data_IF_341547601506
#
_entry.id   IF_341547601506
#
_cell.length_a   1.000
_cell.length_b   1.000
_cell.length_c   1.000
_cell.angle_alpha   90.00
_cell.angle_beta   90.00
_cell.angle_gamma   90.00
#
_symmetry.space_group_name_H-M   'P 1'
#
loop_
_entity.id
_entity.type
_entity.pdbx_description
1 polymer ?
#
# COMPACT_ATOMS: atom_id res chain seq x y z
N UNK A 1 -10.51 -7.28 -1.26
CA UNK A 1 -8.76 -6.84 -0.66
C UNK A 1 -8.27 -7.76 0.65
N UNK A 2 -6.69 -8.05 0.06
CA UNK A 2 -6.14 -8.65 0.80
C UNK A 2 -4.65 -7.68 1.63
N UNK A 3 -4.96 -7.92 3.33
CA UNK A 3 -4.33 -7.38 3.97
C UNK A 3 -3.09 -7.28 3.91
N UNK A 4 -2.36 -5.95 4.75
CA UNK A 4 -0.92 -6.31 4.88
C UNK A 4 -0.72 -7.67 6.00
N UNK A 5 -1.24 -7.93 6.89
CA UNK A 5 -1.53 -8.54 7.77
C UNK A 5 -1.45 -10.14 7.24
N UNK A 6 -1.11 -11.25 8.07
CA UNK A 6 -1.29 -12.47 7.40
C UNK A 6 -2.76 -12.97 8.11
N UNK A 7 -3.33 -13.51 7.11
CA UNK A 7 -5.01 -13.96 7.40
C UNK A 7 -4.89 -15.21 6.47
N UNK A 8 -4.21 -15.72 6.24
CA UNK A 8 -4.35 -17.43 5.30
C UNK A 8 -4.55 -17.07 3.99
N UNK A 9 -4.02 -15.88 3.48
CA UNK A 9 -4.42 -15.57 2.01
C UNK A 9 -5.76 -15.47 1.50
N UNK A 10 -6.23 -15.04 2.58
CA UNK A 10 -8.28 -14.78 2.17
C UNK A 10 -8.51 -13.44 1.71
N UNK A 11 -9.26 -13.50 0.49
CA UNK A 11 -9.62 -11.93 0.33
C UNK A 11 -10.57 -11.40 1.32
N UNK A 12 -10.59 -10.41 1.61
CA UNK A 12 -12.04 -9.35 2.26
C UNK A 12 -12.38 -8.81 1.33
N UNK A 13 -13.58 -8.60 1.87
CA UNK A 13 -14.67 -7.90 1.66
C UNK A 13 -14.43 -6.66 1.15
N UNK A 14 -15.32 -5.41 0.53
CA UNK A 14 -15.38 -4.03 1.04
C UNK A 14 -15.50 -3.44 1.65
N UNK A 15 -16.20 -4.16 2.42
CA UNK A 15 -16.64 -3.55 4.00
C UNK A 15 -15.50 -3.91 5.02
N UNK A 16 -14.82 -4.70 5.38
CA UNK A 16 -13.45 -4.88 5.79
C UNK A 16 -12.34 -3.37 5.64
N UNK A 17 -12.32 -3.70 3.77
CA UNK A 17 -11.36 -2.54 3.61
C UNK A 17 -12.21 -1.08 3.86
N UNK A 18 -13.16 -0.64 3.98
CA UNK A 18 -13.93 0.67 4.31
C UNK A 18 -13.39 0.45 5.79
N UNK A 19 -13.58 -0.72 6.35
CA UNK A 19 -13.61 -0.10 7.91
C UNK A 19 -11.88 0.19 8.24
N UNK A 20 -11.12 -0.73 7.82
CA UNK A 20 -9.46 -0.59 7.95
C UNK A 20 -9.65 1.10 7.58
N UNK A 21 -10.26 1.49 6.01
CA UNK A 21 -9.60 2.76 5.69
C UNK A 21 -10.50 4.17 6.70
N UNK A 22 -11.36 3.58 7.52
CA UNK A 22 -11.76 4.89 8.58
C UNK A 22 -11.23 4.79 9.76
N UNK A 23 -10.84 3.58 10.13
CA UNK A 23 -9.27 3.14 11.27
C UNK A 23 -8.38 3.67 11.03
N UNK A 24 -7.88 4.53 10.17
CA UNK A 24 -6.31 4.91 9.87
C UNK A 24 -7.15 6.56 9.81
N UNK A 25 -8.26 7.03 9.28
CA UNK A 25 -8.42 8.23 9.48
C UNK A 25 -9.12 8.63 10.49
N UNK A 26 -9.69 7.61 11.65
CA UNK A 26 -9.85 7.95 12.67
C UNK A 26 -8.55 8.18 13.96
N UNK A 27 -7.66 7.39 13.59
CA UNK A 27 -5.89 7.15 14.65
C UNK A 27 -4.94 7.84 14.26
N UNK A 28 -4.82 8.89 12.79
CA UNK A 28 -4.19 9.44 12.16
C UNK A 28 -4.49 10.57 11.70
N UNK A 29 -3.90 11.51 11.82
CA UNK A 29 -3.89 13.03 11.01
C UNK A 29 -2.57 13.27 10.07
N UNK A 30 -2.50 14.12 9.02
CA UNK A 30 -1.75 14.37 8.39
C UNK A 30 -1.07 13.20 7.76
N UNK A 31 -2.21 12.33 6.91
CA UNK A 31 -1.51 11.08 6.21
C UNK A 31 -1.05 11.92 4.99
N UNK A 32 0.25 11.37 4.29
CA UNK A 32 0.31 11.75 3.30
C UNK A 32 1.31 10.57 2.62
N UNK A 33 0.72 10.84 0.84
CA UNK A 33 1.57 9.45 0.26
C UNK A 33 2.42 10.13 -0.55
N UNK A 34 3.76 10.11 -0.68
CA UNK A 34 4.97 10.26 -1.38
C UNK A 34 4.94 8.57 -2.18
N UNK A 35 4.72 8.81 -3.79
CA UNK A 35 4.92 7.74 -4.34
C UNK A 35 6.43 7.55 -4.94
N UNK A 36 6.96 6.18 -5.15
CA UNK A 36 8.19 5.92 -5.97
C UNK A 36 8.98 5.02 -4.73
N UNK A 37 10.15 4.38 -5.45
CA UNK A 37 11.15 3.79 -4.67
C UNK A 37 12.31 4.21 -5.09
N UNK A 38 13.25 4.38 -3.70
CA UNK A 38 14.46 4.63 -3.67
C UNK A 38 15.56 3.59 -3.74
N UNK A 39 16.09 3.72 -5.67
CA UNK A 39 16.64 2.37 -5.91
C UNK A 39 18.25 3.14 -5.78
N UNK A 40 19.71 2.35 -6.33
CA UNK A 40 20.85 2.77 -6.72
C UNK A 40 21.16 4.25 -7.05
N UNK A 41 20.33 4.38 -8.34
CA UNK A 41 20.55 5.43 -9.45
C UNK A 41 19.34 6.49 -9.38
N UNK A 42 18.91 6.80 -7.66
CA UNK A 42 17.83 7.88 -7.73
C UNK A 42 16.24 7.38 -7.01
N UNK A 43 15.62 8.31 -7.09
CA UNK A 43 13.62 7.92 -6.75
C UNK A 43 13.67 7.68 -8.55
N UNK A 44 12.94 6.51 -8.45
CA UNK A 44 12.02 5.92 -9.43
C UNK A 44 10.70 6.12 -9.39
N UNK A 45 9.69 5.85 -10.54
CA UNK A 45 8.44 5.89 -10.47
C UNK A 45 7.59 5.88 -9.67
N UNK A 46 6.65 5.85 -8.69
CA UNK A 46 5.79 4.54 -7.75
C UNK A 46 5.23 3.66 -8.55
N UNK A 47 5.06 3.69 -9.71
CA UNK A 47 3.84 2.76 -10.19
C UNK A 47 4.12 2.12 -11.61
N UNK A 48 3.44 0.66 -11.87
CA UNK A 48 4.41 -0.04 -12.88
C UNK A 48 3.11 -0.87 -12.98
N UNK A 49 2.77 -0.97 -14.55
CA UNK A 49 2.10 -2.50 -15.08
C UNK A 49 2.81 -2.86 -15.90
N UNK A 50 2.21 -4.22 -16.42
CA UNK A 50 2.97 -5.31 -17.30
C UNK A 50 4.21 -5.38 -16.86
N UNK A 51 4.40 -6.83 -17.68
CA UNK A 51 5.83 -7.08 -18.00
C UNK A 51 6.66 -7.54 -18.94
N UNK A 52 7.82 -7.64 -19.58
CA UNK A 52 8.41 -8.09 -20.63
C UNK A 52 9.42 -9.45 -19.62
N UNK A 53 9.10 -9.88 -18.66
CA UNK A 53 10.01 -11.14 -17.98
C UNK A 53 8.88 -11.58 -17.00
N UNK A 54 9.30 -13.20 -17.05
CA UNK A 54 9.61 -13.87 -17.91
C UNK A 54 8.79 -13.78 -19.10
N UNK A 55 9.95 -14.01 -20.07
CA UNK A 55 8.97 -13.87 -21.71
C UNK A 55 7.51 -14.94 -21.85
N UNK A 56 7.36 -16.02 -20.90
CA UNK A 56 5.82 -16.43 -20.85
C UNK A 56 4.81 -16.12 -20.32
N UNK A 57 5.35 -14.73 -19.76
CA UNK A 57 3.96 -14.13 -18.72
C UNK A 57 4.11 -12.66 -19.36
N UNK A 58 4.88 -13.07 -20.17
CA UNK A 58 5.06 -10.93 -20.66
C UNK A 58 3.95 -10.92 -21.13
N UNK A 59 3.21 -9.38 -20.56
CA UNK A 59 1.95 -8.99 -20.53
C UNK A 59 2.24 -7.46 -20.78
N UNK A 60 1.30 -6.55 -21.36
CA UNK A 60 1.45 -5.43 -21.99
C UNK A 60 0.02 -4.43 -20.97
N UNK A 61 -0.53 -5.33 -20.56
CA UNK A 61 -1.74 -5.06 -19.52
C UNK A 61 -1.87 -3.93 -18.75
N UNK A 62 -2.54 -2.95 -18.31
CA UNK A 62 -2.19 -1.95 -17.16
C UNK A 62 -3.32 -2.52 -16.05
N UNK A 63 -3.50 -3.73 -15.99
CA UNK A 63 -4.89 -3.92 -14.99
C UNK A 63 -4.29 -4.56 -13.43
N UNK A 64 -2.96 -5.22 -13.67
CA UNK A 64 -1.93 -4.99 -12.65
C UNK A 64 -0.89 -4.21 -12.21
N UNK A 65 -1.14 -2.77 -11.60
CA UNK A 65 -0.75 -2.10 -11.03
C UNK A 65 0.03 -2.22 -9.69
N UNK A 66 1.19 -2.34 -10.11
CA UNK A 66 2.21 -2.30 -8.56
C UNK A 66 2.32 -0.96 -8.50
N UNK A 67 1.99 -0.57 -7.33
CA UNK A 67 2.37 0.70 -6.13
C UNK A 67 3.48 0.80 -5.38
N UNK A 68 4.51 1.44 -5.64
CA UNK A 68 5.38 1.89 -4.16
C UNK A 68 5.50 3.13 -3.80
N UNK A 69 5.13 3.26 -2.48
CA UNK A 69 6.00 4.74 -2.33
C UNK A 69 6.22 4.44 -0.36
N UNK A 70 5.95 5.64 -0.24
CA UNK A 70 5.98 6.16 1.26
C UNK A 70 4.75 6.56 1.89
N UNK A 71 4.10 6.04 2.96
CA UNK A 71 3.50 7.20 3.88
C UNK A 71 3.82 8.08 4.79
N UNK A 72 3.18 8.30 5.50
CA UNK A 72 3.91 9.16 6.54
C UNK A 72 2.51 9.81 7.34
N UNK A 73 2.23 9.93 8.27
CA UNK A 73 1.37 10.28 9.38
C UNK A 73 2.03 10.82 10.45
N UNK A 74 0.78 11.64 11.58
CA UNK A 74 0.70 11.91 13.04
C UNK A 74 -0.17 11.26 13.77
N UNK A 75 0.80 10.16 14.52
CA UNK A 75 -0.70 9.49 15.44
C UNK A 75 -1.87 10.42 16.69
N UNK A 76 -3.03 10.57 16.26
CA UNK A 76 -3.65 11.64 16.98
C UNK A 76 -3.65 11.44 18.43
N UNK A 77 -3.57 10.35 19.00
CA UNK A 77 -3.15 10.50 20.24
C UNK A 77 -2.01 11.33 20.83
N UNK A 78 -0.96 10.54 20.12
CA UNK A 78 0.04 10.65 21.03
C UNK A 78 0.92 12.14 20.73
N UNK A 79 0.26 12.32 19.55
CA UNK A 79 1.05 13.72 18.58
C UNK A 79 2.74 13.08 17.75
N UNK A 80 2.40 11.95 18.00
CA UNK A 80 3.74 11.33 17.28
C UNK A 80 4.18 10.81 15.89
N UNK A 81 4.86 11.66 14.96
CA UNK A 81 5.29 11.45 13.45
C UNK A 81 5.72 9.65 13.52
N UNK A 82 5.25 9.26 12.29
CA UNK A 82 6.06 7.66 11.68
C UNK A 82 5.52 7.78 10.01
N UNK A 83 6.37 6.40 10.01
CA UNK A 83 6.67 6.50 8.19
C UNK A 83 6.90 4.82 8.08
N UNK A 84 6.12 4.69 6.94
CA UNK A 84 6.45 3.27 6.27
C UNK A 84 6.57 3.00 4.90
N UNK A 85 7.43 2.76 4.32
CA UNK A 85 7.42 2.06 2.93
C UNK A 85 6.39 1.24 2.87
N UNK A 86 5.67 1.14 1.67
CA UNK A 86 4.41 0.50 0.98
C UNK A 86 4.19 0.40 -0.55
N UNK A 87 3.88 -0.76 -0.58
CA UNK A 87 3.67 -1.89 -1.46
C UNK A 87 2.54 -2.15 -1.68
N UNK A 88 1.71 -2.10 -2.71
CA UNK A 88 0.23 -2.59 -3.02
C UNK A 88 0.48 -3.36 -4.69
N UNK A 89 -0.52 -4.45 -5.01
CA UNK A 89 -0.76 -4.54 -6.32
C UNK A 89 -2.61 -3.74 -6.38
N UNK A 90 -2.90 -3.19 -7.35
CA UNK A 90 -4.09 -2.68 -7.65
C UNK A 90 -4.64 -3.19 -9.18
N UNK A 91 -5.91 -4.31 -9.22
CA UNK A 91 -6.36 -4.91 -10.33
C UNK A 91 -7.11 -4.05 -10.49
N UNK A 92 -7.19 -3.54 -11.74
CA UNK A 92 -8.07 -2.87 -12.42
C UNK A 92 -9.04 -3.32 -13.47
N UNK A 93 -10.37 -3.46 -12.98
CA UNK A 93 -11.26 -4.27 -14.11
C UNK A 93 -11.58 -3.73 -15.54
N UNK A 94 -12.16 -4.11 -16.45
CA UNK A 94 -12.34 -3.63 -17.75
C UNK A 94 -13.28 -2.10 -17.97
N UNK A 95 -13.87 -1.86 -16.34
CA UNK A 95 -14.32 -0.62 -16.61
C UNK A 95 -13.52 0.63 -16.23
N UNK A 96 -12.36 0.04 -15.62
CA UNK A 96 -11.40 1.22 -15.23
C UNK A 96 -11.41 1.32 -13.27
N UNK A 97 -12.36 0.48 -12.98
CA UNK A 97 -12.61 0.41 -11.56
C UNK A 97 -11.73 -0.84 -10.72
N UNK A 98 -11.11 -0.09 -9.63
CA UNK A 98 -10.49 -1.62 -8.24
C UNK A 98 -11.31 -2.18 -8.42
N UNK A 99 -10.75 -3.88 -8.83
CA UNK A 99 -11.39 -4.66 -8.58
C UNK A 99 -10.71 -5.58 -7.30
N UNK A 100 -9.72 -5.58 -7.24
CA UNK A 100 -8.81 -5.75 -6.43
C UNK A 100 -7.87 -5.22 -6.03
N UNK A 101 -7.32 -5.57 -4.54
CA UNK A 101 -6.05 -4.54 -3.63
C UNK A 101 -5.62 -5.41 -3.32
N UNK A 102 -3.78 -5.85 -3.41
CA UNK A 102 -3.55 -6.12 -1.85
C UNK A 102 -2.00 -5.47 -1.88
N UNK A 103 -1.78 -5.36 -0.10
CA UNK A 103 -1.05 -4.29 0.25
C UNK A 103 0.08 -5.46 1.09
N UNK A 104 1.31 -4.26 0.90
CA UNK A 104 2.09 -5.36 1.91
C UNK A 104 2.93 -4.01 2.52
N UNK A 105 3.04 -3.94 4.14
CA UNK A 105 3.85 -2.83 4.93
C UNK A 105 3.97 -3.56 6.56
N UNK A 106 4.90 -2.93 7.05
CA UNK A 106 5.09 -3.03 8.45
C UNK A 106 4.47 -2.57 9.44
N UNK A 107 3.31 -3.41 9.33
CA UNK A 107 2.05 -2.93 10.85
C UNK A 107 3.26 -3.01 12.40
N UNK A 108 3.88 -3.81 12.51
CA UNK A 108 4.50 -3.90 13.87
C UNK A 108 5.53 -2.33 13.63
N UNK A 109 6.38 -2.41 12.74
CA UNK A 109 7.25 -1.07 12.37
C UNK A 109 6.10 0.19 13.12
N UNK A 110 4.85 0.16 12.53
CA UNK A 110 4.22 1.77 13.01
C UNK A 110 4.10 1.52 14.62
N UNK A 111 3.74 0.39 15.67
CA UNK A 111 3.52 0.67 16.24
C UNK A 111 4.82 0.75 17.39
N UNK A 112 5.80 0.47 17.09
CA UNK A 112 6.94 0.79 18.05
C UNK A 112 7.45 2.00 17.38
N UNK A 113 7.00 2.80 16.25
CA UNK A 113 7.71 4.21 16.29
C UNK A 113 6.91 4.82 16.93
N UNK A 114 5.20 4.88 17.62
CA UNK A 114 4.89 5.56 18.15
C UNK A 114 5.06 5.12 19.46
N UNK A 115 5.82 3.93 20.09
CA UNK A 115 5.67 3.73 21.15
C UNK A 115 7.53 4.63 21.74
N UNK A 116 7.89 4.61 20.90
CA UNK A 116 9.53 4.98 20.91
C UNK A 116 9.62 6.73 21.63
N UNK A 117 10.62 6.58 22.77
CA UNK A 117 10.71 7.71 23.73
C UNK A 117 11.33 8.85 22.89
#
# INVERSE_FOLDING_TARGET
>A
WSPPFYNGNEWLGKEDYLAILKTYQENFDNIKFAEGISMGDGLLNGMWAGSVFPESEASSEANAIRVYGTWTATNSETGKEHGFKWYAIAWINDDGKLAQFTEYFDLGGIANQIAAE
#
